data_IF_113337436111
#
_entry.id   IF_113337436111
#
_cell.length_a   1.000
_cell.length_b   1.000
_cell.length_c   1.000
_cell.angle_alpha   90.00
_cell.angle_beta   90.00
_cell.angle_gamma   90.00
#
_symmetry.space_group_name_H-M   'P 1'
#
loop_
_entity.id
_entity.type
_entity.pdbx_description
1 polymer ?
#
# COMPACT_ATOMS: atom_id res chain seq x y z
N UNK A 1 -22.05 -43.34 5.83
CA UNK A 1 -21.13 -42.42 5.78
C UNK A 1 -20.93 -41.71 4.48
N UNK A 2 -21.62 -41.63 3.74
CA UNK A 2 -21.41 -40.89 2.29
C UNK A 2 -21.92 -39.34 2.90
N UNK A 3 -23.10 -39.46 3.81
CA UNK A 3 -23.65 -38.04 3.96
C UNK A 3 -22.98 -37.20 4.51
N UNK A 4 -22.32 -37.30 5.58
CA UNK A 4 -21.16 -36.51 6.07
C UNK A 4 -20.10 -35.40 5.01
N UNK A 5 -19.32 -36.90 4.09
CA UNK A 5 -18.75 -36.43 2.88
C UNK A 5 -19.38 -35.51 2.16
N UNK A 6 -20.73 -35.95 1.81
CA UNK A 6 -21.06 -35.19 0.88
C UNK A 6 -21.22 -33.63 1.40
N UNK A 7 -22.46 -33.38 2.61
CA UNK A 7 -21.99 -32.06 3.28
C UNK A 7 -20.82 -31.36 3.74
N UNK A 8 -19.71 -32.38 4.08
CA UNK A 8 -17.86 -31.28 4.14
C UNK A 8 -17.94 -30.87 2.80
N UNK A 9 -17.71 -31.47 1.64
CA UNK A 9 -17.28 -30.91 0.25
C UNK A 9 -18.27 -30.17 0.36
N UNK A 10 -19.45 -29.67 0.16
CA UNK A 10 -20.30 -28.49 -0.15
C UNK A 10 -19.99 -27.40 0.79
N UNK A 11 -19.56 -27.39 2.07
CA UNK A 11 -19.21 -26.85 3.10
C UNK A 11 -17.89 -25.75 2.65
N UNK A 12 -16.82 -26.88 2.06
CA UNK A 12 -15.77 -26.11 1.65
C UNK A 12 -16.17 -25.57 0.24
N UNK A 13 -17.00 -25.78 -0.64
CA UNK A 13 -16.79 -25.40 -1.75
C UNK A 13 -17.64 -23.84 -1.34
N UNK A 14 -18.20 -23.96 -0.55
CA UNK A 14 -19.26 -22.31 -0.22
C UNK A 14 -18.70 -21.52 0.50
N UNK A 15 -17.80 -22.02 1.49
CA UNK A 15 -16.29 -21.52 1.72
C UNK A 15 -15.93 -20.82 0.42
N UNK A 16 -15.05 -21.36 -0.05
CA UNK A 16 -14.41 -21.03 -0.89
C UNK A 16 -14.65 -19.86 -2.02
N UNK A 17 -16.17 -20.27 -2.37
CA UNK A 17 -16.78 -19.06 -3.18
C UNK A 17 -17.16 -17.58 -2.38
N UNK A 18 -17.65 -17.94 -1.08
CA UNK A 18 -17.06 -16.45 -0.05
C UNK A 18 -16.30 -16.04 -0.05
N UNK A 19 -14.90 -16.57 0.01
CA UNK A 19 -13.25 -16.02 0.02
C UNK A 19 -13.41 -15.11 -1.20
N UNK A 20 -13.77 -15.85 -2.27
CA UNK A 20 -13.50 -15.65 -4.20
C UNK A 20 -14.29 -14.10 -4.12
N UNK A 21 -15.48 -13.53 -3.56
CA UNK A 21 -16.42 -12.66 -3.34
C UNK A 21 -15.73 -11.81 -2.53
N UNK A 22 -15.28 -11.79 -1.73
CA UNK A 22 -14.08 -10.67 -0.79
C UNK A 22 -13.42 -10.26 -1.71
N UNK A 23 -12.40 -11.08 -2.50
CA UNK A 23 -11.32 -10.57 -2.96
C UNK A 23 -11.46 -9.29 -4.25
N UNK A 24 -13.17 -9.95 -5.17
CA UNK A 24 -13.07 -9.31 -5.96
C UNK A 24 -14.03 -8.06 -5.78
N UNK A 25 -14.48 -7.67 -4.82
CA UNK A 25 -15.35 -6.57 -4.34
C UNK A 25 -14.63 -5.27 -3.59
N UNK A 26 -13.23 -5.02 -3.83
CA UNK A 26 -12.18 -4.29 -4.12
C UNK A 26 -12.31 -3.47 -5.57
N UNK A 27 -13.27 -2.46 -6.00
CA UNK A 27 -13.32 -2.04 -6.98
C UNK A 27 -11.83 -0.59 -7.01
N UNK A 28 -11.26 -0.62 -7.73
CA UNK A 28 -9.80 -0.48 -7.85
C UNK A 28 -10.05 0.78 -9.47
N UNK A 29 -11.08 1.91 -8.54
CA UNK A 29 -11.44 3.19 -9.35
C UNK A 29 -10.02 3.86 -9.37
N UNK A 30 -8.74 3.82 -9.63
CA UNK A 30 -7.68 5.04 -9.55
C UNK A 30 -8.03 6.56 -11.00
N UNK A 31 -9.22 6.95 -10.35
CA UNK A 31 -9.30 8.52 -11.45
C UNK A 31 -8.01 9.26 -11.07
N UNK A 32 -7.06 9.12 -11.74
CA UNK A 32 -5.65 9.92 -11.59
C UNK A 32 -5.90 11.43 -12.14
N UNK A 33 -6.55 12.07 -11.26
CA UNK A 33 -6.86 13.30 -11.30
C UNK A 33 -5.44 14.37 -11.24
N UNK A 34 -4.54 14.77 -12.20
CA UNK A 34 -3.75 15.28 -12.14
C UNK A 34 -3.56 16.86 -11.69
N UNK A 35 -3.38 17.08 -10.65
CA UNK A 35 -3.42 18.40 -9.93
C UNK A 35 -1.64 19.13 -9.90
N UNK A 36 -1.51 19.65 -11.10
CA UNK A 36 -0.05 20.49 -11.12
C UNK A 36 0.24 21.18 -10.01
N UNK A 37 -0.54 21.43 -9.04
CA UNK A 37 -0.04 22.69 -8.03
C UNK A 37 1.10 22.45 -6.71
N UNK A 38 2.67 22.12 -7.59
CA UNK A 38 3.43 21.64 -6.93
C UNK A 38 3.82 22.80 -6.05
N UNK A 39 3.72 23.28 -4.93
CA UNK A 39 4.15 23.74 -4.18
C UNK A 39 4.94 23.60 -2.76
N UNK A 40 5.81 23.88 -3.12
CA UNK A 40 6.69 23.35 -2.00
C UNK A 40 6.74 23.91 -0.42
N UNK A 41 5.35 24.78 -0.17
CA UNK A 41 5.00 25.29 0.98
C UNK A 41 3.77 24.34 1.45
N UNK A 42 3.28 23.74 0.72
CA UNK A 42 1.86 22.04 0.35
C UNK A 42 1.93 22.16 2.19
N UNK A 43 2.82 21.87 2.96
CA UNK A 43 2.76 21.33 4.40
C UNK A 43 2.94 22.75 5.48
N UNK A 44 3.03 23.73 4.90
CA UNK A 44 3.82 24.90 5.87
C UNK A 44 2.68 25.03 6.98
N UNK A 45 1.44 25.01 6.85
CA UNK A 45 -0.03 25.05 7.79
C UNK A 45 0.10 23.91 8.62
N UNK A 46 0.09 22.93 7.89
CA UNK A 46 -0.06 21.71 8.91
C UNK A 46 0.85 21.18 9.63
N UNK A 47 2.08 20.91 8.93
CA UNK A 47 3.24 20.20 9.09
C UNK A 47 4.68 21.24 8.82
N UNK A 48 5.01 22.56 9.60
CA UNK A 48 6.11 23.20 8.75
C UNK A 48 7.65 22.49 9.52
N UNK A 49 7.28 21.61 10.26
CA UNK A 49 8.61 20.73 10.01
C UNK A 49 8.69 19.52 9.86
N UNK A 50 7.64 19.39 7.89
CA UNK A 50 7.90 17.89 7.43
C UNK A 50 8.73 17.61 7.05
N UNK A 51 9.56 18.53 6.43
CA UNK A 51 10.93 18.53 6.12
C UNK A 51 11.94 17.98 7.31
N UNK A 52 12.09 18.17 7.95
CA UNK A 52 12.85 18.13 8.74
C UNK A 52 12.81 17.33 9.79
N UNK A 53 11.42 16.46 9.65
CA UNK A 53 11.19 14.93 10.13
C UNK A 53 11.91 13.87 9.02
N UNK A 54 10.83 14.39 8.25
CA UNK A 54 11.51 13.08 7.33
C UNK A 54 12.93 13.02 6.92
N UNK A 55 13.93 14.39 6.52
CA UNK A 55 15.72 14.38 6.36
C UNK A 55 15.77 13.42 7.79
N UNK A 56 15.53 13.72 8.82
CA UNK A 56 16.22 12.86 9.80
C UNK A 56 15.86 11.68 10.06
N UNK A 57 14.53 11.02 9.78
CA UNK A 57 14.30 9.45 10.04
C UNK A 57 15.05 9.20 8.64
N UNK A 58 14.97 9.70 7.46
CA UNK A 58 15.89 9.02 6.18
C UNK A 58 17.37 8.95 6.69
N UNK A 59 18.08 10.13 7.55
CA UNK A 59 19.59 10.10 7.60
C UNK A 59 19.54 9.18 9.13
N UNK A 60 18.75 9.08 10.03
CA UNK A 60 19.12 8.01 10.73
C UNK A 60 19.18 6.58 9.91
N UNK A 61 18.07 6.19 9.37
CA UNK A 61 17.90 4.76 8.77
C UNK A 61 19.11 4.69 7.67
N UNK A 62 19.68 5.62 6.94
CA UNK A 62 21.02 5.84 6.10
C UNK A 62 22.60 5.77 7.11
N UNK A 63 22.24 5.84 8.16
CA UNK A 63 23.05 5.59 9.28
C UNK A 63 23.37 3.79 9.29
N UNK A 64 22.44 3.36 9.28
CA UNK A 64 22.08 2.13 10.01
C UNK A 64 22.40 0.73 9.11
N UNK A 65 22.00 1.50 7.45
CA UNK A 65 22.02 0.97 6.24
C UNK A 65 21.76 1.97 5.44
N UNK A 66 23.24 1.58 4.40
CA UNK A 66 23.92 2.87 3.64
C UNK A 66 22.84 2.67 2.16
N UNK A 67 22.19 1.60 1.95
CA UNK A 67 21.41 0.46 1.36
C UNK A 67 20.50 0.71 0.50
N UNK A 68 19.53 1.64 2.09
CA UNK A 68 18.23 2.64 2.25
C UNK A 68 18.18 3.60 1.52
N UNK A 69 18.90 4.38 1.03
CA UNK A 69 18.80 5.76 0.01
C UNK A 69 18.85 5.08 -1.45
N UNK A 70 18.89 4.13 -1.94
CA UNK A 70 19.12 3.52 -3.27
C UNK A 70 17.80 2.57 -3.08
N UNK A 71 17.08 2.29 -2.09
CA UNK A 71 16.12 1.41 -1.87
C UNK A 71 14.94 2.35 -1.68
N UNK A 72 14.70 3.33 -1.36
CA UNK A 72 13.79 4.78 -0.89
C UNK A 72 13.75 5.26 -2.66
N UNK A 73 15.05 5.87 -3.43
CA UNK A 73 15.05 5.97 -4.76
C UNK A 73 14.44 4.75 -5.74
N UNK A 74 14.35 3.94 -6.04
CA UNK A 74 13.74 2.73 -6.68
C UNK A 74 12.10 2.62 -5.97
N UNK A 75 12.27 2.98 -4.60
CA UNK A 75 10.53 2.95 -4.49
C UNK A 75 9.80 3.94 -5.09
N UNK A 76 10.25 5.49 -5.33
CA UNK A 76 9.86 6.63 -5.57
C UNK A 76 9.21 6.55 -6.86
N UNK A 77 11.03 5.67 -7.85
CA UNK A 77 10.34 4.91 -9.21
C UNK A 77 9.74 3.98 -9.27
N UNK A 78 9.65 3.37 -8.81
CA UNK A 78 8.39 2.35 -8.65
C UNK A 78 6.94 2.79 -8.78
N UNK A 79 6.29 3.64 -7.77
CA UNK A 79 5.40 3.92 -7.72
C UNK A 79 5.01 5.09 -8.80
N UNK A 80 5.94 5.82 -9.29
CA UNK A 80 5.46 6.94 -10.10
C UNK A 80 5.95 6.18 -11.35
N UNK A 81 6.21 5.03 -12.19
CA UNK A 81 6.64 4.93 -13.39
C UNK A 81 4.86 3.27 -13.41
#
# INVERSE_FOLDING_TARGET
MAITRFSYSTILALLYLSLLHLVTSFPSNSNGQIDYNYNYNYYDSSCPRLGMIVKYGVWAAFKNDTRIAASLLRLHFHDCF
#
